data_IF_280258453562
#
_entry.id   IF_280258453562
#
_cell.length_a   1.000
_cell.length_b   1.000
_cell.length_c   1.000
_cell.angle_alpha   90.00
_cell.angle_beta   90.00
_cell.angle_gamma   90.00
#
_symmetry.space_group_name_H-M   'P 1'
#
loop_
_entity.id
_entity.type
_entity.pdbx_description
1 polymer ?
#
# COMPACT_ATOMS: atom_id res chain seq x y z
N UNK A 1 3.55 6.20 -1.40
CA UNK A 1 2.85 7.50 -2.13
C UNK A 1 1.33 6.89 -1.90
N UNK A 2 0.23 8.00 -1.71
CA UNK A 2 -1.20 8.09 -1.68
C UNK A 2 -1.42 9.31 -2.39
N UNK A 3 -2.43 8.89 -2.86
CA UNK A 3 -2.80 10.30 -3.53
C UNK A 3 -4.22 10.32 -3.94
N UNK A 4 -5.33 10.91 -3.82
CA UNK A 4 -6.87 10.89 -4.06
C UNK A 4 -6.94 12.04 -5.13
N UNK A 5 -7.93 10.66 -6.43
CA UNK A 5 -7.76 11.77 -7.74
C UNK A 5 -9.05 12.15 -7.46
N UNK A 6 -9.28 12.87 -7.45
CA UNK A 6 -10.84 14.09 -7.35
C UNK A 6 -11.49 13.23 -8.62
N UNK A 7 -11.40 13.52 -9.69
CA UNK A 7 -12.20 12.81 -11.22
C UNK A 7 -12.76 11.75 -11.08
N UNK A 8 -12.39 10.76 -10.18
CA UNK A 8 -12.90 9.24 -10.46
C UNK A 8 -12.82 8.63 -8.88
N UNK A 9 -13.16 9.85 -8.10
CA UNK A 9 -13.08 9.62 -6.27
C UNK A 9 -12.12 8.43 -6.03
N UNK A 10 -11.31 8.16 -6.41
CA UNK A 10 -10.44 7.31 -6.04
C UNK A 10 -8.98 7.40 -5.83
N UNK A 11 -8.52 6.33 -4.85
CA UNK A 11 -6.70 6.71 -4.07
C UNK A 11 -6.14 5.76 -4.73
N UNK A 12 -5.11 6.70 -5.04
CA UNK A 12 -4.13 5.81 -5.51
C UNK A 12 -2.92 5.36 -4.75
N UNK A 13 -2.40 4.04 -4.46
CA UNK A 13 -1.36 3.89 -3.41
C UNK A 13 -0.15 2.99 -4.17
N UNK A 14 0.34 3.80 -4.88
CA UNK A 14 1.74 3.74 -5.11
C UNK A 14 2.85 3.15 -4.26
N UNK A 15 3.18 1.63 -3.97
CA UNK A 15 4.33 1.08 -3.02
C UNK A 15 5.27 0.10 -3.60
N UNK A 16 6.82 0.48 -3.60
CA UNK A 16 7.56 -1.11 -4.19
C UNK A 16 6.51 -0.83 -5.46
N UNK A 17 7.14 -1.97 -5.72
CA UNK A 17 6.31 -3.00 -7.16
C UNK A 17 4.62 -2.70 -7.07
N UNK A 18 4.16 -2.19 -6.11
CA UNK A 18 3.01 -2.38 -6.25
C UNK A 18 1.62 -1.25 -6.57
N UNK A 19 0.98 -1.54 -6.93
CA UNK A 19 -0.16 -0.24 -7.34
C UNK A 19 -1.41 -0.48 -7.37
N UNK A 20 -1.98 0.13 -6.37
CA UNK A 20 -3.89 -0.08 -6.03
C UNK A 20 -4.60 0.83 -6.51
N UNK A 21 -5.62 0.96 -7.01
CA UNK A 21 -6.68 1.73 -7.13
C UNK A 21 -8.17 1.56 -6.10
N UNK A 22 -8.59 2.38 -5.45
CA UNK A 22 -9.04 1.93 -4.13
C UNK A 22 -9.82 3.07 -3.34
N UNK A 23 -11.40 3.10 -3.52
CA UNK A 23 -12.52 3.17 -3.10
C UNK A 23 -11.54 3.90 -1.23
N UNK A 24 -12.57 5.23 -0.86
CA UNK A 24 -12.34 5.56 0.45
C UNK A 24 -12.69 4.20 1.38
N UNK A 25 -14.09 3.02 1.31
CA UNK A 25 -13.91 1.94 1.77
C UNK A 25 -13.01 1.01 1.69
N UNK A 26 -12.93 0.87 0.58
CA UNK A 26 -11.67 -0.15 0.29
C UNK A 26 -10.14 0.06 0.81
N UNK A 27 -9.72 1.19 0.69
CA UNK A 27 -8.64 1.80 1.52
C UNK A 27 -9.26 1.65 2.95
N UNK A 28 -10.35 2.03 3.64
CA UNK A 28 -10.25 1.58 4.86
C UNK A 28 -10.19 0.52 5.00
N UNK A 29 -11.01 -0.45 4.78
CA UNK A 29 -10.75 -2.13 4.73
C UNK A 29 -10.02 -2.24 4.78
N UNK A 30 -8.55 -1.95 3.53
CA UNK A 30 -7.19 -2.24 3.27
C UNK A 30 -6.34 -2.33 4.67
N UNK A 31 -6.57 -0.53 4.92
CA UNK A 31 -5.75 -0.33 6.53
C UNK A 31 -6.43 -1.26 7.53
N UNK A 32 -7.08 -1.33 8.37
CA UNK A 32 -7.90 -2.13 9.11
C UNK A 32 -7.51 -3.65 9.07
N UNK A 33 -7.42 -4.07 7.88
CA UNK A 33 -6.54 -5.59 7.61
C UNK A 33 -5.06 -5.27 7.80
N UNK A 34 -4.61 -4.57 7.18
CA UNK A 34 -3.18 -4.60 7.62
C UNK A 34 -2.76 -4.44 9.11
N UNK A 35 -3.43 -3.64 10.34
CA UNK A 35 -3.51 -2.93 11.50
C UNK A 35 -3.78 -4.66 12.38
N UNK A 36 -4.52 -5.56 11.66
CA UNK A 36 -4.71 -6.84 12.12
C UNK A 36 -3.60 -7.68 12.49
N UNK A 37 -2.55 -7.54 11.04
CA UNK A 37 -1.66 -8.62 10.69
C UNK A 37 -0.85 -8.17 11.86
N UNK A 38 -0.28 -9.70 12.60
CA UNK A 38 0.86 -10.03 13.43
C UNK A 38 1.96 -10.12 12.72
N UNK A 39 2.62 -9.81 12.44
CA UNK A 39 4.23 -9.87 12.04
C UNK A 39 5.38 -11.06 12.35
N UNK A 40 4.97 -11.12 13.82
CA UNK A 40 5.56 -12.41 14.39
C UNK A 40 5.41 -13.61 14.09
N UNK A 41 4.36 -13.54 14.04
CA UNK A 41 3.18 -14.85 13.67
C UNK A 41 3.50 -15.14 12.23
N UNK A 42 3.66 -14.28 11.64
CA UNK A 42 4.28 -14.66 10.05
C UNK A 42 5.34 -15.00 9.92
N UNK A 43 6.15 -14.38 10.41
CA UNK A 43 7.94 -14.81 10.36
C UNK A 43 7.86 -16.01 10.71
N UNK A 44 7.83 -16.23 12.02
CA UNK A 44 7.76 -17.75 11.94
C UNK A 44 6.77 -18.92 11.74
N UNK A 45 5.70 -18.69 11.37
CA UNK A 45 4.95 -19.17 10.23
C UNK A 45 6.00 -19.80 8.73
N UNK A 46 6.29 -18.76 8.57
CA UNK A 46 7.19 -18.81 7.06
C UNK A 46 8.38 -19.06 7.05
N UNK A 47 8.91 -18.86 8.48
CA UNK A 47 10.40 -19.18 8.85
C UNK A 47 11.81 -20.08 7.92
N UNK A 48 11.43 -20.83 7.71
CA UNK A 48 11.93 -22.00 7.04
C UNK A 48 11.65 -21.99 5.57
N UNK A 49 11.05 -21.02 4.76
CA UNK A 49 10.63 -20.53 3.41
C UNK A 49 11.62 -19.90 2.99
N UNK A 50 11.48 -20.40 1.36
CA UNK A 50 12.99 -20.15 0.55
C UNK A 50 12.71 -18.49 0.30
N UNK A 51 11.93 -17.99 0.23
CA UNK A 51 11.29 -16.43 0.43
C UNK A 51 11.77 -15.57 1.67
N UNK A 52 12.45 -14.08 1.58
CA UNK A 52 13.13 -13.49 2.18
C UNK A 52 11.76 -12.50 3.01
N UNK A 53 10.47 -12.49 1.87
CA UNK A 53 9.22 -11.61 2.71
C UNK A 53 8.41 -12.80 3.34
N UNK A 54 7.55 -12.80 4.36
CA UNK A 54 7.81 -13.84 5.21
C UNK A 54 5.89 -13.46 5.36
N UNK A 55 5.39 -12.44 5.47
CA UNK A 55 3.96 -11.88 5.19
C UNK A 55 3.58 -11.66 4.21
N UNK A 56 2.45 -12.89 3.93
CA UNK A 56 1.41 -12.54 3.12
C UNK A 56 0.20 -11.87 2.75
N UNK A 57 -0.09 -10.84 2.47
CA UNK A 57 -1.53 -10.04 1.66
C UNK A 57 -1.84 -11.40 0.90
N UNK A 58 -2.95 -11.51 0.54
CA UNK A 58 -3.67 -12.19 0.24
C UNK A 58 -4.19 -11.11 -0.94
N UNK A 59 -4.68 -11.68 -1.79
CA UNK A 59 -5.57 -10.87 -3.45
C UNK A 59 -6.82 -11.51 -3.73
N UNK A 60 -7.63 -10.84 -4.69
CA UNK A 60 -8.92 -11.59 -5.06
C UNK A 60 -8.46 -12.43 -6.25
N UNK A 61 -7.31 -12.56 -6.39
CA UNK A 61 -7.02 -13.78 -7.55
C UNK A 61 -6.53 -14.98 -6.38
N UNK A 62 -7.66 -16.05 -6.90
CA UNK A 62 -6.21 -17.00 -5.84
C UNK A 62 -5.25 -17.80 -5.69
N UNK A 63 -4.73 -17.47 -6.94
CA UNK A 63 -3.42 -18.31 -7.26
C UNK A 63 -1.88 -17.16 -7.21
N UNK A 64 -3.14 -15.95 -6.37
CA UNK A 64 -1.70 -14.44 -6.68
C UNK A 64 -1.85 -14.12 -4.95
N UNK A 65 -0.69 -14.18 -4.45
CA UNK A 65 -0.69 -13.74 -2.84
C UNK A 65 0.72 -12.68 -2.70
N UNK A 66 0.76 -11.75 -1.96
CA UNK A 66 1.96 -10.77 -2.24
C UNK A 66 2.41 -10.58 -1.01
N UNK A 67 4.23 -11.31 -0.94
CA UNK A 67 4.45 -11.13 -0.41
C UNK A 67 5.20 -10.05 0.38
N UNK A 68 5.32 -9.67 1.56
CA UNK A 68 5.96 -8.24 2.21
C UNK A 68 6.52 -8.45 3.63
N UNK A 69 7.57 -7.69 4.03
CA UNK A 69 8.38 -8.16 4.89
C UNK A 69 8.06 -6.83 6.28
N UNK A 70 7.95 -7.35 7.30
CA UNK A 70 7.65 -6.24 8.62
C UNK A 70 8.10 -5.32 8.43
N UNK A 71 9.06 -4.06 7.78
CA UNK A 71 9.08 -3.03 7.78
C UNK A 71 8.09 -2.64 6.49
N UNK A 72 7.78 -2.85 5.37
CA UNK A 72 7.10 -2.69 4.32
C UNK A 72 5.09 -2.78 4.86
N UNK A 73 5.32 -3.77 5.98
CA UNK A 73 3.81 -3.75 6.52
C UNK A 73 3.59 -2.63 7.45
N UNK A 74 4.97 -2.07 8.13
CA UNK A 74 4.90 -0.73 9.01
C UNK A 74 4.54 0.33 8.08
N UNK A 75 5.35 0.60 6.84
CA UNK A 75 5.18 1.74 6.05
C UNK A 75 3.53 1.75 5.47
N UNK A 76 2.92 0.48 5.18
CA UNK A 76 1.84 0.26 4.59
C UNK A 76 0.86 0.60 5.54
N UNK A 77 0.78 0.71 6.38
CA UNK A 77 0.43 0.90 7.72
C UNK A 77 0.08 2.46 8.27
N UNK A 78 1.48 3.05 7.32
CA UNK A 78 1.73 4.32 7.93
C UNK A 78 0.65 5.49 6.25
N UNK A 79 1.12 4.39 5.39
CA UNK A 79 0.45 5.01 4.14
C UNK A 79 -0.68 5.21 4.26
N UNK A 80 -1.63 3.92 4.62
CA UNK A 80 -3.02 4.12 4.73
C UNK A 80 -3.55 4.55 5.53
N UNK A 81 -3.19 4.87 6.50
CA UNK A 81 -3.69 5.44 7.83
C UNK A 81 -4.98 6.70 7.31
N UNK A 82 -6.46 6.22 7.72
CA UNK A 82 -7.42 7.34 7.76
C UNK A 82 -7.18 8.57 8.41
N UNK A 83 -7.68 9.88 8.56
CA UNK A 83 -7.91 11.35 8.02
C UNK A 83 -6.29 11.13 8.81
N UNK A 84 -5.60 10.98 8.16
CA UNK A 84 -4.09 11.77 7.74
C UNK A 84 -4.13 13.20 6.90
N UNK A 85 -4.60 14.42 8.10
CA UNK A 85 -4.46 15.94 7.33
C UNK A 85 -3.26 15.89 6.36
N UNK A 86 -3.60 15.95 5.32
CA UNK A 86 -3.07 16.72 3.77
C UNK A 86 -1.30 16.80 4.45
N UNK A 87 -0.49 15.33 4.27
CA UNK A 87 0.89 15.40 4.01
C UNK A 87 1.34 14.44 3.88
N UNK A 88 1.40 14.16 2.13
CA UNK A 88 2.70 14.61 1.49
C UNK A 88 2.61 15.02 0.01
N UNK A 89 3.18 16.35 -0.36
CA UNK A 89 3.47 16.90 -2.21
C UNK A 89 4.49 16.14 -2.27
N UNK A 90 4.82 16.61 -3.75
CA UNK A 90 4.08 16.47 -4.57
C UNK A 90 4.65 15.94 -6.02
N UNK A 91 4.34 15.46 -7.13
CA UNK A 91 4.63 15.38 -8.33
C UNK A 91 3.82 15.22 -9.61
N UNK A 92 3.21 16.81 -9.33
CA UNK A 92 2.54 17.53 -10.65
C UNK A 92 3.70 18.50 -11.06
N UNK A 93 4.70 19.32 -10.43
CA UNK A 93 5.18 20.39 -11.04
C UNK A 93 6.25 19.71 -11.46
N UNK A 94 6.94 18.88 -11.86
CA UNK A 94 7.80 17.92 -13.07
C UNK A 94 7.37 17.50 -14.31
N UNK A 95 5.64 17.39 -14.19
CA UNK A 95 5.00 17.17 -15.99
C UNK A 95 5.02 18.88 -16.29
N UNK A 96 4.42 19.17 -15.35
CA UNK A 96 3.87 20.73 -16.51
C UNK A 96 5.34 21.73 -16.07
N UNK A 97 6.58 21.47 -16.12
CA UNK A 97 7.72 22.32 -16.44
C UNK A 97 8.65 21.33 -17.66
N UNK A 98 7.33 20.12 -18.26
CA UNK A 98 8.03 19.71 -19.74
C UNK A 98 7.38 19.94 -20.82
N UNK A 99 6.21 20.95 -20.84
CA UNK A 99 5.76 21.05 -21.69
C UNK A 99 5.22 23.29 -21.67
N UNK A 100 5.47 24.05 -22.47
CA UNK A 100 5.58 25.10 -22.55
C UNK A 100 6.23 26.19 -22.34
N UNK A 101 7.90 25.48 -22.63
CA UNK A 101 8.61 26.70 -23.81
C UNK A 101 9.71 26.21 -24.40
#
# INVERSE_FOLDING_TARGET
MLIFLRGCQKYQLTFNNLNFSMSTEELNAFYKYLRRMNPVYWEKEYEYSVYEKKIPIPTLQDNFIIMINRVELFELQILTKPNKTQIFKIVENQILSINWN
#
